data_IF_925367616583
#
_entry.id   IF_925367616583
#
_cell.length_a   1.000
_cell.length_b   1.000
_cell.length_c   1.000
_cell.angle_alpha   90.00
_cell.angle_beta   90.00
_cell.angle_gamma   90.00
#
_symmetry.space_group_name_H-M   'P 1'
#
loop_
_entity.id
_entity.type
_entity.pdbx_description
1 polymer ?
#
# COMPACT_ATOMS: atom_id res chain seq x y z
N UNK A 1 13.72 -5.42 -24.13
CA UNK A 1 13.71 -4.12 -24.89
C UNK A 1 12.31 -3.60 -24.86
N UNK A 2 12.69 -1.97 -24.48
CA UNK A 2 11.61 -1.41 -24.16
C UNK A 2 11.04 -0.90 -25.72
N UNK A 3 9.72 -0.89 -25.89
CA UNK A 3 9.29 -0.03 -27.23
C UNK A 3 8.49 1.07 -27.18
N UNK A 4 8.24 1.97 -27.49
CA UNK A 4 8.45 3.39 -27.83
C UNK A 4 6.77 3.94 -27.12
N UNK A 5 5.95 3.47 -26.24
CA UNK A 5 4.82 3.79 -25.93
C UNK A 5 5.47 3.49 -23.95
N UNK A 6 6.14 4.51 -23.66
CA UNK A 6 6.57 3.94 -21.96
C UNK A 6 5.73 4.11 -21.28
N UNK A 7 4.11 3.34 -21.49
CA UNK A 7 3.41 2.95 -20.31
C UNK A 7 3.79 1.54 -19.59
N UNK A 8 4.81 2.11 -18.09
CA UNK A 8 5.10 0.95 -16.91
C UNK A 8 3.84 0.42 -16.45
N UNK A 9 3.99 -1.27 -17.05
CA UNK A 9 3.67 -2.03 -16.52
C UNK A 9 3.66 -3.16 -15.06
N UNK A 10 3.03 -3.24 -14.35
CA UNK A 10 3.12 -4.43 -13.65
C UNK A 10 2.74 -5.45 -13.81
N UNK A 11 3.41 -6.38 -13.87
CA UNK A 11 3.42 -7.68 -14.64
C UNK A 11 3.99 -8.81 -13.68
N UNK A 12 3.22 -9.56 -13.22
CA UNK A 12 3.59 -11.33 -12.98
C UNK A 12 3.81 -11.92 -13.80
N UNK A 13 4.87 -12.34 -13.65
CA UNK A 13 5.46 -13.57 -14.41
C UNK A 13 5.72 -14.68 -13.74
N UNK A 14 4.91 -15.77 -14.06
CA UNK A 14 5.74 -17.11 -13.79
C UNK A 14 6.05 -17.89 -14.27
N UNK A 15 7.12 -19.11 -14.51
CA UNK A 15 7.93 -19.17 -15.31
C UNK A 15 8.17 -20.52 -14.51
N UNK A 16 8.27 -21.84 -15.27
CA UNK A 16 9.12 -22.83 -14.90
C UNK A 16 9.87 -24.01 -16.08
N UNK A 17 10.81 -24.31 -15.52
CA UNK A 17 12.01 -24.62 -16.45
C UNK A 17 11.32 -26.03 -17.06
N UNK A 18 11.68 -25.78 -18.88
CA UNK A 18 11.54 -27.28 -19.55
C UNK A 18 12.73 -28.30 -19.39
N UNK A 19 12.88 -29.49 -18.52
CA UNK A 19 13.33 -30.39 -18.73
C UNK A 19 13.82 -31.19 -19.81
N UNK A 20 14.73 -31.99 -19.96
CA UNK A 20 14.41 -33.07 -20.85
C UNK A 20 14.73 -34.49 -20.05
N UNK A 21 14.41 -35.25 -20.75
CA UNK A 21 14.27 -36.81 -19.67
C UNK A 21 15.86 -37.16 -19.21
N UNK A 22 17.11 -36.78 -19.41
CA UNK A 22 18.18 -36.93 -18.68
C UNK A 22 18.43 -35.40 -17.87
N UNK A 23 17.38 -35.18 -17.72
CA UNK A 23 17.46 -33.92 -16.50
C UNK A 23 18.28 -32.02 -17.16
N UNK A 24 18.37 -32.54 -18.36
CA UNK A 24 19.49 -30.85 -19.34
C UNK A 24 17.77 -30.10 -19.40
N UNK A 25 18.57 -28.30 -19.14
CA UNK A 25 17.78 -27.34 -19.69
C UNK A 25 17.37 -27.23 -20.76
N UNK A 26 16.34 -27.68 -21.24
CA UNK A 26 15.61 -27.36 -22.70
C UNK A 26 15.05 -25.72 -22.68
N UNK A 27 14.60 -25.33 -21.91
CA UNK A 27 14.54 -23.74 -22.02
C UNK A 27 13.36 -23.39 -20.56
N UNK A 28 12.52 -22.39 -20.56
CA UNK A 28 11.58 -22.00 -19.77
C UNK A 28 10.56 -21.73 -20.66
N UNK A 29 9.28 -22.06 -20.07
CA UNK A 29 7.80 -21.89 -19.96
C UNK A 29 7.22 -21.13 -18.84
N UNK A 30 6.58 -19.91 -19.64
CA UNK A 30 5.78 -18.87 -18.19
C UNK A 30 4.67 -18.24 -19.01
N UNK A 31 3.88 -17.62 -18.15
CA UNK A 31 2.92 -16.79 -18.01
C UNK A 31 3.05 -15.25 -17.84
N UNK A 32 3.10 -13.99 -18.60
CA UNK A 32 3.08 -12.81 -18.05
C UNK A 32 1.51 -12.40 -17.73
N UNK A 33 1.25 -11.96 -16.59
CA UNK A 33 0.18 -11.25 -16.43
C UNK A 33 0.22 -10.10 -16.27
N UNK A 34 -0.30 -9.30 -16.64
CA UNK A 34 -0.61 -7.68 -16.18
C UNK A 34 -1.29 -7.11 -14.91
N UNK A 35 -0.62 -6.90 -13.87
CA UNK A 35 -1.36 -6.97 -12.64
C UNK A 35 -1.62 -5.25 -12.32
N UNK A 36 -1.02 -4.29 -13.65
CA UNK A 36 -1.19 -2.96 -13.19
C UNK A 36 -2.44 -2.47 -12.00
N UNK A 37 -3.85 -3.09 -12.25
CA UNK A 37 -5.14 -2.82 -12.01
C UNK A 37 -5.06 -3.08 -10.48
N UNK A 38 -4.82 -4.47 -10.58
CA UNK A 38 -4.60 -4.93 -9.29
C UNK A 38 -3.47 -4.02 -7.90
N UNK A 39 -2.51 -3.56 -8.86
CA UNK A 39 -1.83 -3.16 -7.75
C UNK A 39 -2.32 -1.51 -7.56
N UNK A 40 -2.35 -1.09 -8.96
CA UNK A 40 -3.48 0.38 -8.31
C UNK A 40 -4.15 0.45 -7.20
N UNK A 41 -5.54 -0.48 -7.76
CA UNK A 41 -6.12 -1.00 -6.77
C UNK A 41 -5.99 -0.67 -4.86
N UNK A 42 -4.80 -2.25 -4.84
CA UNK A 42 -3.97 -2.31 -3.87
C UNK A 42 -3.76 -0.83 -2.72
N UNK A 43 -2.53 0.04 -3.45
CA UNK A 43 -1.74 0.77 -3.02
C UNK A 43 -3.27 2.04 -2.98
N UNK A 44 -4.02 2.27 -3.69
CA UNK A 44 -5.11 3.19 -3.52
C UNK A 44 -5.77 3.00 -1.91
N UNK A 45 -6.19 1.41 -1.77
CA UNK A 45 -6.42 0.90 -0.23
C UNK A 45 -5.78 1.44 0.89
N UNK A 46 -4.38 1.40 0.36
CA UNK A 46 -3.37 1.38 1.69
C UNK A 46 -3.24 2.85 1.79
N UNK A 47 -3.25 3.66 0.79
CA UNK A 47 -3.30 5.19 1.04
C UNK A 47 -4.39 5.58 1.69
N UNK A 48 -5.78 5.04 1.40
CA UNK A 48 -7.10 5.56 2.36
C UNK A 48 -6.82 4.86 4.02
N UNK A 49 -6.19 3.99 3.77
CA UNK A 49 -6.35 3.53 5.34
C UNK A 49 -5.09 4.55 5.67
N UNK A 50 -4.27 4.93 5.44
CA UNK A 50 -3.01 5.85 6.19
C UNK A 50 -4.11 7.11 6.23
N UNK A 51 -4.58 7.75 5.66
CA UNK A 51 -5.69 8.98 5.93
C UNK A 51 -6.07 8.54 7.27
N UNK A 52 -6.74 7.38 7.01
CA UNK A 52 -8.11 7.56 7.93
C UNK A 52 -7.38 7.70 9.50
N UNK A 53 -6.00 6.65 9.41
CA UNK A 53 -5.48 6.25 10.61
C UNK A 53 -5.08 7.53 11.42
N UNK A 54 -4.16 8.36 10.38
CA UNK A 54 -3.63 10.26 10.40
C UNK A 54 -4.46 11.05 11.03
N UNK A 55 -5.94 11.16 10.45
CA UNK A 55 -6.93 11.78 10.81
C UNK A 55 -7.46 11.35 12.19
N UNK A 56 -7.89 10.30 12.58
CA UNK A 56 -7.76 9.63 14.04
C UNK A 56 -7.00 9.78 14.81
N UNK A 57 -5.63 10.20 14.83
CA UNK A 57 -4.95 10.10 15.51
C UNK A 57 -4.92 11.76 15.79
N UNK A 58 -4.91 12.89 14.68
CA UNK A 58 -5.13 13.91 15.01
C UNK A 58 -6.74 14.84 15.67
N UNK A 59 -7.43 13.69 15.48
CA UNK A 59 -8.98 14.55 15.97
C UNK A 59 -8.80 13.83 17.61
N UNK A 60 -8.41 12.84 17.85
CA UNK A 60 -7.95 12.26 19.45
C UNK A 60 -7.05 13.55 20.07
N UNK A 61 -5.72 13.75 19.11
CA UNK A 61 -5.15 14.53 20.06
C UNK A 61 -5.40 15.89 20.15
N UNK A 62 -6.31 16.52 19.22
CA UNK A 62 -7.62 17.57 19.63
C UNK A 62 -8.61 17.42 20.42
N UNK A 63 -9.13 16.11 20.58
CA UNK A 63 -9.55 15.98 22.02
C UNK A 63 -9.34 16.26 23.24
N UNK A 64 -8.28 15.50 23.36
CA UNK A 64 -7.37 15.70 24.22
C UNK A 64 -6.76 16.90 24.74
N UNK A 65 -6.59 18.12 24.02
CA UNK A 65 -6.13 19.32 24.04
C UNK A 65 -7.53 19.79 24.77
N UNK A 66 -8.59 19.50 24.19
CA UNK A 66 -9.81 20.20 24.52
C UNK A 66 -10.24 20.32 26.06
N UNK A 67 -9.61 18.18 26.32
CA UNK A 67 -10.49 18.43 27.73
C UNK A 67 -9.36 18.90 28.87
N UNK A 68 -8.01 18.75 28.07
CA UNK A 68 -6.79 19.41 28.97
C UNK A 68 -7.16 21.32 29.27
N UNK A 69 -7.51 21.27 28.33
CA UNK A 69 -7.93 23.38 28.29
C UNK A 69 -9.25 23.56 29.20
N UNK A 70 -10.01 22.48 29.34
CA UNK A 70 -11.21 22.35 29.88
C UNK A 70 -11.27 22.38 31.34
N UNK A 71 -10.13 21.23 31.84
CA UNK A 71 -9.80 20.74 33.08
C UNK A 71 -9.11 22.26 33.85
N UNK A 72 -8.15 22.74 33.07
CA UNK A 72 -7.12 23.64 33.39
C UNK A 72 -8.10 25.13 33.81
N UNK A 73 -9.32 25.75 32.95
CA UNK A 73 -9.74 26.39 33.44
C UNK A 73 -10.73 26.22 33.95
N UNK A 74 -11.55 25.17 34.51
CA UNK A 74 -12.12 24.69 35.39
C UNK A 74 -11.17 25.17 37.09
N UNK A 75 -10.09 24.77 36.99
CA UNK A 75 -8.99 24.35 38.21
C UNK A 75 -9.18 26.43 38.39
N UNK A 76 -8.44 26.79 37.62
CA UNK A 76 -8.35 28.40 37.77
C UNK A 76 -9.98 29.21 38.14
N UNK A 77 -10.70 28.96 37.51
CA UNK A 77 -11.83 29.72 38.09
C UNK A 77 -12.70 29.52 38.86
N UNK A 78 -12.43 28.16 39.62
CA UNK A 78 -12.83 27.52 41.27
C UNK A 78 -11.75 27.43 42.10
N UNK A 79 -11.06 28.07 42.98
CA UNK A 79 -10.32 27.83 43.98
C UNK A 79 -11.09 27.01 45.01
#
# INVERSE_FOLDING_TARGET
>A
IPHPSSLTRWVCLRSSPMLSDKGELLGHVGTIEDITERKEAEEARAEFIREQAARQEAEAANQMKDEFLATLSHELRTP
#
